data_IF_145225913839
#
_entry.id   IF_145225913839
#
_cell.length_a   1.000
_cell.length_b   1.000
_cell.length_c   1.000
_cell.angle_alpha   90.00
_cell.angle_beta   90.00
_cell.angle_gamma   90.00
#
_symmetry.space_group_name_H-M   'P 1'
#
loop_
_entity.id
_entity.type
_entity.pdbx_description
1 polymer ?
#
# COMPACT_ATOMS: atom_id res chain seq x y z
N UNK A 1 18.80 -28.66 -42.94
CA UNK A 1 17.69 -27.43 -43.18
C UNK A 1 16.52 -28.05 -42.22
N UNK A 2 16.45 -29.14 -41.42
CA UNK A 2 15.25 -29.42 -41.26
C UNK A 2 15.36 -28.84 -39.55
N UNK A 3 16.74 -28.75 -39.04
CA UNK A 3 16.81 -28.22 -37.68
C UNK A 3 16.40 -26.96 -37.10
N UNK A 4 16.47 -26.65 -38.13
CA UNK A 4 16.44 -24.59 -38.20
C UNK A 4 14.87 -24.25 -38.19
N UNK A 5 14.04 -24.84 -38.93
CA UNK A 5 12.38 -25.14 -38.68
C UNK A 5 11.95 -25.31 -37.30
N UNK A 6 12.50 -25.58 -36.70
CA UNK A 6 12.47 -26.31 -34.93
C UNK A 6 12.49 -25.89 -33.90
N UNK A 7 13.58 -24.64 -34.51
CA UNK A 7 13.94 -23.69 -33.36
C UNK A 7 12.94 -22.30 -33.62
N UNK A 8 12.24 -22.11 -34.47
CA UNK A 8 11.33 -21.04 -35.01
C UNK A 8 10.07 -21.39 -33.93
N UNK A 9 9.50 -22.39 -34.34
CA UNK A 9 7.92 -22.68 -33.20
C UNK A 9 7.73 -22.71 -31.93
N UNK A 10 9.16 -22.72 -31.17
CA UNK A 10 9.23 -22.43 -29.82
C UNK A 10 9.29 -20.80 -29.35
N UNK A 11 9.35 -19.57 -29.94
CA UNK A 11 8.73 -18.74 -29.51
C UNK A 11 8.29 -18.19 -29.82
N UNK A 12 6.72 -18.74 -29.83
CA UNK A 12 5.31 -18.26 -30.16
C UNK A 12 4.03 -18.58 -28.87
N UNK A 13 4.74 -19.12 -27.89
CA UNK A 13 3.87 -19.76 -27.26
C UNK A 13 4.07 -18.58 -25.03
N UNK A 14 4.36 -18.26 -25.35
CA UNK A 14 3.80 -16.95 -24.18
C UNK A 14 3.28 -15.84 -23.94
N UNK A 15 2.04 -15.97 -25.16
CA UNK A 15 0.94 -14.68 -24.87
C UNK A 15 0.41 -15.11 -23.27
N UNK A 16 0.73 -14.63 -22.41
CA UNK A 16 0.22 -14.49 -21.22
C UNK A 16 -1.02 -14.06 -21.01
N UNK A 17 -1.92 -14.98 -21.62
CA UNK A 17 -3.41 -14.67 -21.50
C UNK A 17 -3.67 -13.23 -19.93
N UNK A 18 -4.81 -12.60 -20.09
CA UNK A 18 -4.91 -11.30 -19.28
C UNK A 18 -6.47 -11.13 -19.15
N UNK A 19 -6.69 -11.17 -17.95
CA UNK A 19 -8.15 -10.62 -17.92
C UNK A 19 -8.01 -9.36 -16.85
N UNK A 20 -9.22 -8.69 -17.45
CA UNK A 20 -10.09 -7.18 -17.20
C UNK A 20 -10.72 -7.30 -16.26
N UNK A 21 -10.83 -6.17 -15.03
CA UNK A 21 -11.65 -6.57 -13.74
C UNK A 21 -11.85 -5.14 -13.89
N UNK A 22 -13.32 -4.65 -14.41
CA UNK A 22 -13.72 -3.25 -13.88
C UNK A 22 -13.96 -3.13 -12.41
N UNK A 23 -14.77 -1.90 -11.76
CA UNK A 23 -15.45 -2.05 -11.17
C UNK A 23 -15.56 -0.59 -10.92
N UNK A 24 -16.21 -0.08 -9.33
CA UNK A 24 -16.47 0.95 -8.76
C UNK A 24 -16.82 1.43 -7.39
N UNK A 25 -15.43 2.83 -6.90
CA UNK A 25 -16.01 2.70 -5.58
C UNK A 25 -16.53 4.00 -4.93
N UNK A 26 -17.14 3.64 -4.35
CA UNK A 26 -18.13 4.48 -3.67
C UNK A 26 -17.93 4.47 -1.88
N UNK A 27 -18.68 5.81 -1.35
CA UNK A 27 -18.62 6.29 0.09
C UNK A 27 -19.46 5.06 0.34
N UNK A 28 -19.88 4.48 1.35
CA UNK A 28 -20.96 3.67 1.77
C UNK A 28 -22.20 4.44 2.99
N UNK A 29 -21.85 5.48 2.80
CA UNK A 29 -22.76 5.92 4.20
C UNK A 29 -23.63 7.05 3.10
N UNK A 30 -23.17 7.89 2.04
CA UNK A 30 -23.41 8.88 0.68
C UNK A 30 -23.44 8.17 -0.26
N UNK A 31 -23.40 7.18 -0.73
CA UNK A 31 -22.80 6.39 -2.26
C UNK A 31 -22.25 7.44 -3.27
N UNK A 32 -21.13 8.24 -2.19
CA UNK A 32 -21.28 8.96 -3.83
C UNK A 32 -19.69 9.01 -3.98
N UNK A 33 -19.05 8.68 -5.38
CA UNK A 33 -18.28 7.83 -6.20
C UNK A 33 -16.69 8.52 -4.83
N UNK A 34 -15.89 7.81 -4.83
CA UNK A 34 -14.63 8.11 -4.34
C UNK A 34 -13.41 7.73 -5.51
N UNK A 35 -13.27 9.04 -6.17
CA UNK A 35 -11.99 9.64 -6.87
C UNK A 35 -10.62 9.54 -6.24
N UNK A 36 -9.70 9.09 -7.35
CA UNK A 36 -8.22 8.98 -6.72
C UNK A 36 -8.10 7.52 -5.21
N UNK A 37 -9.25 6.85 -5.12
CA UNK A 37 -8.87 5.74 -4.45
C UNK A 37 -7.89 5.04 -5.10
N UNK A 38 -6.45 4.40 -4.57
CA UNK A 38 -6.27 3.58 -4.95
C UNK A 38 -6.79 1.73 -4.93
N UNK A 39 -6.51 1.65 -6.09
CA UNK A 39 -7.00 -0.17 -6.34
C UNK A 39 -5.82 -0.79 -6.53
N UNK A 40 -5.42 -2.11 -5.77
CA UNK A 40 -4.22 -3.13 -6.01
C UNK A 40 -4.69 -4.22 -5.25
N UNK A 41 -3.75 -4.51 -6.44
CA UNK A 41 -3.78 -6.68 -5.83
C UNK A 41 -2.88 -6.32 -5.24
N UNK A 42 -3.27 -7.06 -3.67
CA UNK A 42 -2.00 -7.56 -2.47
C UNK A 42 -0.47 -8.19 -2.94
N UNK A 43 -0.02 -7.70 -2.95
CA UNK A 43 1.74 -8.28 -3.21
C UNK A 43 1.86 -8.32 -4.65
N UNK A 44 1.79 -7.47 -5.31
CA UNK A 44 2.07 -7.09 -6.47
C UNK A 44 2.14 -5.59 -6.88
N UNK A 45 2.50 -5.35 -8.09
CA UNK A 45 3.12 -4.55 -8.89
C UNK A 45 1.60 -3.85 -9.11
N UNK A 46 0.79 -5.20 -9.55
CA UNK A 46 -0.63 -4.33 -10.62
C UNK A 46 -1.59 -3.24 -9.22
N UNK A 47 -1.54 -2.32 -10.12
CA UNK A 47 -2.63 -1.18 -9.22
C UNK A 47 -3.08 -0.31 -10.54
N UNK A 48 -3.83 0.60 -9.52
CA UNK A 48 -5.08 1.53 -10.75
C UNK A 48 -5.88 2.88 -9.76
N UNK A 49 -5.64 3.93 -10.21
CA UNK A 49 -6.33 4.96 -9.40
C UNK A 49 -7.81 4.90 -9.96
N UNK A 50 -8.93 5.33 -9.12
CA UNK A 50 -10.26 5.64 -9.23
C UNK A 50 -10.20 6.84 -10.48
N UNK A 51 -10.62 7.02 -11.21
CA UNK A 51 -11.08 8.09 -12.01
C UNK A 51 -12.58 9.08 -10.87
N UNK A 52 -12.80 9.95 -12.00
CA UNK A 52 -13.67 11.32 -10.96
C UNK A 52 -15.11 10.57 -11.02
N UNK A 53 -15.69 9.37 -11.71
CA UNK A 53 -16.52 8.66 -11.43
C UNK A 53 -16.92 7.58 -10.74
N UNK A 54 -15.53 7.66 -9.97
CA UNK A 54 -15.32 6.32 -8.69
C UNK A 54 -14.61 4.90 -9.99
N UNK A 55 -14.74 4.90 -10.71
CA UNK A 55 -14.39 3.74 -11.55
C UNK A 55 -12.77 3.57 -11.77
N UNK A 56 -12.53 1.99 -12.15
CA UNK A 56 -11.38 1.56 -12.02
C UNK A 56 -11.31 0.25 -13.15
N UNK A 57 -10.61 0.31 -13.66
CA UNK A 57 -9.99 -0.89 -14.28
C UNK A 57 -8.57 -1.08 -14.55
N UNK A 58 -8.64 -2.63 -14.37
CA UNK A 58 -7.33 -3.28 -14.10
C UNK A 58 -7.27 -4.35 -14.80
N UNK A 59 -6.00 -4.91 -15.45
CA UNK A 59 -5.79 -5.74 -16.14
C UNK A 59 -4.79 -7.01 -15.47
N UNK A 60 -4.95 -7.80 -15.60
CA UNK A 60 -4.07 -8.74 -14.71
C UNK A 60 -3.91 -9.78 -14.97
N UNK A 61 -2.74 -11.03 -15.22
CA UNK A 61 -2.55 -11.88 -15.45
C UNK A 61 -3.69 -12.94 -15.06
N UNK A 62 -3.88 -14.00 -15.93
CA UNK A 62 -4.44 -15.25 -15.26
C UNK A 62 -4.46 -15.88 -14.02
N UNK A 63 -4.81 -15.87 -13.33
CA UNK A 63 -5.13 -15.84 -11.29
C UNK A 63 -6.03 -15.59 -10.55
N UNK A 64 -5.57 -15.63 -9.41
CA UNK A 64 -6.71 -15.19 -8.49
C UNK A 64 -6.23 -14.38 -7.69
N UNK A 65 -6.22 -12.45 -6.96
CA UNK A 65 -6.01 -12.09 -6.57
C UNK A 65 -6.87 -11.33 -5.33
N UNK A 66 -5.96 -11.04 -4.32
CA UNK A 66 -7.05 -9.91 -3.07
C UNK A 66 -6.72 -8.64 -3.44
N UNK A 67 -7.95 -7.84 -4.60
CA UNK A 67 -8.02 -6.76 -4.32
C UNK A 67 -7.53 -5.82 -3.18
N UNK A 68 -7.37 -4.84 -3.02
CA UNK A 68 -7.31 -4.09 -1.83
C UNK A 68 -7.91 -2.39 -2.22
N UNK A 69 -8.55 -1.95 -1.90
CA UNK A 69 -9.08 -0.84 -1.98
C UNK A 69 -8.44 0.37 -0.57
N UNK A 70 -7.95 1.39 -1.30
CA UNK A 70 -7.45 2.15 -0.07
C UNK A 70 -7.35 3.72 0.00
N UNK A 71 -8.49 4.51 0.32
CA UNK A 71 -8.29 5.79 0.27
C UNK A 71 -8.44 6.95 1.37
N UNK A 72 -7.69 7.71 1.40
CA UNK A 72 -7.36 8.35 2.69
C UNK A 72 -9.08 9.30 3.39
N UNK A 73 -8.64 8.42 4.85
CA UNK A 73 -10.15 8.89 5.96
C UNK A 73 -10.74 7.29 5.88
N UNK A 74 -10.39 6.43 5.30
CA UNK A 74 -11.64 4.82 5.08
C UNK A 74 -10.95 3.89 5.01
N UNK A 75 -11.79 3.11 5.94
CA UNK A 75 -11.26 1.45 6.51
C UNK A 75 -10.73 1.10 4.97
N UNK A 76 -9.39 0.67 4.53
CA UNK A 76 -9.16 -0.53 3.41
C UNK A 76 -10.51 -1.23 3.06
N UNK A 77 -10.71 -1.71 2.13
CA UNK A 77 -11.17 -2.86 1.37
C UNK A 77 -11.21 -4.02 1.21
N UNK A 78 -11.31 -5.38 1.03
CA UNK A 78 -10.66 -6.29 0.25
C UNK A 78 -11.79 -7.31 -0.38
N UNK A 79 -11.12 -7.67 -1.64
CA UNK A 79 -12.00 -8.05 -2.46
C UNK A 79 -11.52 -9.78 -2.91
N UNK A 80 -11.78 -10.30 -2.78
CA UNK A 80 -11.53 -11.60 -3.85
C UNK A 80 -11.84 -11.46 -5.32
N UNK A 81 -11.19 -11.69 -5.94
CA UNK A 81 -11.11 -11.63 -7.56
C UNK A 81 -10.10 -12.80 -8.68
N UNK A 82 -10.51 -12.93 -9.23
CA UNK A 82 -9.96 -14.52 -10.37
C UNK A 82 -10.56 -14.06 -11.98
N UNK A 83 -10.34 -15.05 -12.70
CA UNK A 83 -10.33 -15.09 -14.27
C UNK A 83 -11.57 -15.01 -14.23
N UNK A 84 -12.78 -15.88 -13.68
CA UNK A 84 -14.10 -16.18 -13.49
C UNK A 84 -14.72 -14.52 -12.77
N UNK A 85 -14.06 -13.67 -12.44
CA UNK A 85 -14.72 -12.41 -12.26
C UNK A 85 -15.37 -11.55 -13.54
N UNK A 86 -16.44 -11.48 -13.90
CA UNK A 86 -17.08 -11.42 -15.03
C UNK A 86 -17.89 -9.87 -14.78
N UNK A 87 -18.47 -9.52 -13.85
CA UNK A 87 -19.44 -8.23 -13.36
C UNK A 87 -18.77 -7.55 -12.65
N UNK A 88 -18.83 -6.30 -13.14
CA UNK A 88 -18.24 -5.33 -12.27
C UNK A 88 -18.41 -5.13 -10.67
N UNK A 89 -17.00 -4.99 -10.30
CA UNK A 89 -16.71 -5.25 -8.89
C UNK A 89 -17.32 -3.97 -8.07
N UNK A 90 -18.58 -4.06 -7.22
CA UNK A 90 -18.57 -2.86 -6.61
C UNK A 90 -18.09 -2.90 -5.36
N UNK A 91 -17.24 -1.89 -4.55
CA UNK A 91 -16.41 -1.79 -3.46
C UNK A 91 -17.14 -0.17 -2.41
N UNK A 92 -17.70 -0.68 -1.40
CA UNK A 92 -18.18 0.59 -0.87
C UNK A 92 -17.37 0.46 0.94
N UNK A 93 -17.00 1.55 0.37
CA UNK A 93 -16.01 2.10 1.95
C UNK A 93 -16.22 2.72 2.99
N UNK A 94 -15.97 2.37 3.89
CA UNK A 94 -16.23 2.99 5.13
C UNK A 94 -15.43 3.80 5.84
N UNK A 95 -16.16 4.98 6.03
CA UNK A 95 -14.96 6.08 6.86
C UNK A 95 -14.42 5.69 7.87
N UNK A 96 -13.38 6.06 7.89
CA UNK A 96 -12.53 5.75 9.29
C UNK A 96 -13.65 6.72 10.47
N UNK A 97 -13.65 5.71 11.62
CA UNK A 97 -15.07 6.75 12.66
C UNK A 97 -13.11 7.36 13.60
N UNK A 98 -13.59 8.76 12.89
CA UNK A 98 -12.59 9.96 13.99
C UNK A 98 -12.83 10.04 15.61
N UNK A 99 -14.20 9.26 15.85
CA UNK A 99 -14.18 9.00 17.79
C UNK A 99 -13.44 7.93 17.92
N UNK A 100 -13.23 7.15 17.65
CA UNK A 100 -11.99 6.06 18.05
C UNK A 100 -10.61 6.38 17.80
N UNK A 101 -10.09 7.35 17.15
CA UNK A 101 -8.86 7.89 16.89
C UNK A 101 -8.97 9.24 17.99
N UNK A 102 -9.99 9.69 18.44
CA UNK A 102 -10.09 11.01 19.17
C UNK A 102 -9.79 10.27 20.86
N UNK A 103 -10.64 9.39 21.27
CA UNK A 103 -10.25 8.43 22.95
C UNK A 103 -8.64 7.56 22.94
N UNK A 104 -8.05 7.59 21.15
CA UNK A 104 -6.94 7.43 21.55
C UNK A 104 -6.00 8.49 21.84
N UNK A 105 -6.15 9.77 21.29
CA UNK A 105 -6.00 10.94 21.62
C UNK A 105 -6.08 12.13 22.70
N UNK A 106 -7.14 11.72 23.26
CA UNK A 106 -7.57 12.39 24.17
C UNK A 106 -7.01 12.86 25.42
N UNK A 107 -5.98 12.59 25.73
CA UNK A 107 -4.71 12.45 26.14
C UNK A 107 -3.77 13.32 25.31
N UNK A 108 -2.68 14.31 25.80
CA UNK A 108 -2.04 15.19 25.45
C UNK A 108 -0.47 14.50 25.64
N UNK A 109 -0.78 13.40 24.85
CA UNK A 109 0.62 12.26 25.06
C UNK A 109 1.18 12.16 23.75
N UNK A 110 0.77 13.30 22.48
CA UNK A 110 1.49 13.59 21.26
C UNK A 110 2.58 14.30 21.43
N UNK A 111 3.68 14.19 20.91
CA UNK A 111 4.90 14.85 20.76
C UNK A 111 5.30 15.76 19.49
N UNK A 112 5.04 16.95 20.30
CA UNK A 112 5.19 17.98 19.24
C UNK A 112 6.15 18.21 17.54
N UNK A 113 7.78 17.68 18.63
CA UNK A 113 8.92 17.47 17.46
C UNK A 113 9.00 15.74 17.33
N UNK A 114 7.80 15.15 17.32
CA UNK A 114 7.76 13.88 17.27
C UNK A 114 9.27 13.11 16.21
N UNK A 115 9.24 13.94 15.22
CA UNK A 115 10.33 12.93 14.04
C UNK A 115 11.20 13.18 14.09
N UNK A 116 11.78 14.62 14.73
CA UNK A 116 12.65 15.03 15.36
C UNK A 116 13.68 14.05 16.57
N UNK A 117 12.68 13.70 17.49
CA UNK A 117 13.02 12.90 18.47
C UNK A 117 12.90 11.19 17.71
N UNK A 118 11.99 10.66 17.52
CA UNK A 118 11.81 9.31 16.91
C UNK A 118 11.86 9.13 15.18
N UNK A 119 12.35 9.70 14.69
CA UNK A 119 12.07 9.29 13.68
C UNK A 119 13.11 8.14 12.79
N UNK A 120 13.96 8.64 13.14
CA UNK A 120 15.29 7.73 13.39
C UNK A 120 14.68 5.97 13.66
N UNK A 121 14.21 6.23 15.00
CA UNK A 121 13.40 4.86 15.62
C UNK A 121 12.60 4.62 14.72
N UNK A 122 11.61 5.51 14.32
CA UNK A 122 10.61 4.76 13.38
C UNK A 122 11.09 4.25 12.27
N UNK A 123 11.66 4.68 11.17
CA UNK A 123 13.10 4.21 9.73
C UNK A 123 13.25 3.08 10.26
N UNK A 124 14.03 3.07 11.71
CA UNK A 124 14.45 1.09 11.86
C UNK A 124 13.44 0.56 12.14
N UNK A 125 12.66 0.89 12.97
CA UNK A 125 11.06 -0.05 13.45
C UNK A 125 10.26 -0.58 12.07
N UNK A 126 10.33 0.46 10.89
CA UNK A 126 9.16 0.13 9.76
C UNK A 126 10.08 -0.31 8.28
N UNK A 127 11.42 0.19 8.00
CA UNK A 127 12.22 -0.11 6.79
C UNK A 127 13.17 -1.23 7.40
N UNK A 128 13.66 -1.84 8.65
CA UNK A 128 14.47 -2.55 9.45
C UNK A 128 15.52 -1.82 9.03
N UNK A 129 16.57 -3.10 9.27
CA UNK A 129 18.44 -2.87 9.36
C UNK A 129 19.02 -3.13 8.45
N UNK A 130 18.68 -3.56 7.07
CA UNK A 130 19.07 -4.53 6.19
C UNK A 130 19.85 -3.25 5.64
N UNK A 131 20.66 -3.78 4.12
CA UNK A 131 21.09 -2.34 3.88
C UNK A 131 20.66 -2.19 2.47
N UNK A 132 19.27 -2.52 1.96
CA UNK A 132 18.17 -2.49 1.64
C UNK A 132 17.45 -1.42 2.02
N UNK A 133 17.00 -1.05 3.15
CA UNK A 133 16.32 -0.17 4.42
C UNK A 133 17.44 0.55 4.66
N UNK A 134 18.68 1.01 4.34
CA UNK A 134 19.17 2.02 4.08
C UNK A 134 19.00 2.61 2.97
N UNK A 135 18.58 2.19 1.68
CA UNK A 135 18.26 2.68 0.49
C UNK A 135 17.14 3.62 0.80
N UNK A 136 16.38 3.68 1.65
CA UNK A 136 15.36 3.97 1.60
C UNK A 136 14.66 5.27 2.32
N UNK A 137 14.23 6.01 1.28
CA UNK A 137 14.07 7.39 1.30
C UNK A 137 12.38 7.60 1.41
N UNK A 138 12.44 8.50 2.79
CA UNK A 138 11.25 8.79 3.07
C UNK A 138 10.56 10.02 2.76
N UNK A 139 9.40 10.16 2.06
CA UNK A 139 9.48 11.42 1.38
C UNK A 139 8.74 12.69 1.90
N UNK A 140 7.47 12.01 2.36
CA UNK A 140 6.52 12.58 3.14
C UNK A 140 6.83 12.87 5.38
N UNK A 141 7.74 12.79 5.75
CA UNK A 141 7.57 13.12 7.05
C UNK A 141 6.97 13.57 8.16
N UNK A 142 6.40 14.90 7.49
CA UNK A 142 5.52 15.56 8.14
C UNK A 142 4.43 14.78 7.97
N UNK A 143 3.97 14.01 7.47
CA UNK A 143 2.86 13.00 7.61
C UNK A 143 2.58 12.25 9.06
N UNK A 144 3.83 11.69 9.73
CA UNK A 144 3.90 11.09 10.73
C UNK A 144 3.54 11.89 11.84
N UNK A 145 2.71 11.30 12.73
CA UNK A 145 2.44 11.85 14.38
C UNK A 145 2.99 10.94 15.85
N UNK A 146 3.18 11.34 16.54
CA UNK A 146 3.91 10.08 17.55
C UNK A 146 3.27 10.58 18.99
N UNK A 147 2.84 9.57 19.54
CA UNK A 147 2.29 9.28 20.81
C UNK A 147 2.85 9.13 21.61
N UNK A 148 3.62 9.21 22.36
CA UNK A 148 4.27 8.59 23.80
C UNK A 148 3.03 8.30 25.08
N UNK A 149 3.14 7.53 25.87
CA UNK A 149 2.80 7.04 26.83
C UNK A 149 3.36 6.17 27.79
N UNK A 150 3.84 7.47 28.98
CA UNK A 150 4.30 6.92 30.45
C UNK A 150 4.28 6.04 31.00
N UNK A 151 2.57 6.28 31.07
CA UNK A 151 2.23 4.74 31.59
C UNK A 151 1.98 3.68 31.46
N UNK A 152 2.32 3.21 29.62
CA UNK A 152 2.04 2.25 29.53
C UNK A 152 3.61 1.57 28.40
N UNK A 153 4.66 3.19 28.94
CA UNK A 153 6.20 2.17 28.02
C UNK A 153 5.74 2.50 26.98
N UNK A 154 4.99 3.06 25.87
CA UNK A 154 4.82 2.95 24.61
C UNK A 154 4.76 4.22 23.71
N UNK A 155 5.24 3.59 22.25
CA UNK A 155 5.42 4.53 21.07
C UNK A 155 4.41 4.19 20.07
N UNK A 156 3.03 5.22 20.30
CA UNK A 156 2.38 4.91 19.28
C UNK A 156 2.31 6.17 18.01
N UNK A 157 2.92 5.70 16.62
CA UNK A 157 2.97 6.28 15.38
C UNK A 157 1.70 6.47 14.47
N UNK A 158 0.99 7.29 14.14
CA UNK A 158 -0.52 7.48 13.22
C UNK A 158 0.45 8.25 12.34
N UNK A 159 -0.36 8.30 11.28
CA UNK A 159 -0.37 8.82 10.04
C UNK A 159 -1.63 10.11 9.83
N UNK A 160 -1.27 10.93 8.53
CA UNK A 160 -2.34 12.07 8.42
C UNK A 160 -2.88 11.14 7.17
N UNK A 161 -1.72 11.28 6.62
CA UNK A 161 -2.30 10.47 4.93
C UNK A 161 -1.04 9.68 4.84
N UNK A 162 -1.15 9.06 3.47
CA UNK A 162 -0.44 7.67 3.14
C UNK A 162 1.01 7.85 3.17
N UNK A 163 1.83 7.12 3.69
CA UNK A 163 3.61 7.22 3.58
C UNK A 163 3.42 7.16 2.34
N UNK A 164 5.01 7.99 1.81
CA UNK A 164 5.64 7.81 0.85
C UNK A 164 7.00 7.31 1.19
N UNK A 165 7.66 6.56 -0.10
CA UNK A 165 9.27 6.21 0.24
C UNK A 165 9.70 6.10 -1.36
N UNK A 166 10.93 6.33 -1.08
CA UNK A 166 11.38 5.54 -2.46
C UNK A 166 12.46 4.02 -1.87
N UNK A 167 12.73 2.77 -2.16
CA UNK A 167 13.45 2.42 -1.80
C UNK A 167 14.45 2.01 -3.22
N UNK A 168 15.65 2.85 -3.04
CA UNK A 168 16.25 2.85 -4.37
C UNK A 168 17.33 1.56 -4.63
N UNK A 169 17.36 0.66 -3.33
CA UNK A 169 17.88 -0.23 -4.14
C UNK A 169 17.23 -1.39 -4.86
N UNK A 170 15.78 -1.28 -4.55
CA UNK A 170 14.73 -2.02 -5.43
C UNK A 170 14.43 -1.30 -6.62
N UNK A 171 14.47 -0.45 -6.74
CA UNK A 171 13.65 0.47 -7.93
C UNK A 171 12.22 0.89 -7.50
N UNK A 172 11.60 0.88 -6.61
CA UNK A 172 10.29 1.16 -6.29
C UNK A 172 9.95 2.55 -5.41
N UNK A 173 8.88 3.39 -5.98
CA UNK A 173 8.96 3.95 -5.32
C UNK A 173 7.31 3.39 -4.88
N UNK A 174 7.05 3.34 -3.16
CA UNK A 174 5.97 2.68 -2.57
C UNK A 174 5.17 4.13 -2.00
N UNK A 175 3.86 3.57 -2.07
CA UNK A 175 2.92 4.74 -1.07
C UNK A 175 2.11 3.45 -0.25
N UNK A 176 2.44 3.67 1.28
CA UNK A 176 1.90 2.88 1.80
C UNK A 176 0.80 3.00 2.90
N UNK A 177 -0.34 2.65 3.18
CA UNK A 177 -1.09 3.08 3.56
C UNK A 177 -1.06 2.57 5.51
N UNK A 178 -0.36 3.54 6.25
CA UNK A 178 0.01 2.59 7.23
C UNK A 178 -1.60 3.03 8.54
N UNK A 179 -2.07 2.14 9.06
CA UNK A 179 -3.22 2.00 9.89
C UNK A 179 -2.74 2.40 11.10
N UNK A 180 -1.26 1.87 11.38
CA UNK A 180 -0.92 2.55 13.31
C UNK A 180 0.68 1.21 13.06
N UNK A 181 2.05 1.93 13.67
CA UNK A 181 2.87 1.52 14.13
C UNK A 181 2.86 1.80 15.57
N UNK A 182 2.92 0.50 16.31
CA UNK A 182 3.07 0.77 18.07
C UNK A 182 4.59 0.20 17.78
N UNK A 183 4.70 0.67 19.28
CA UNK A 183 6.40 -0.16 19.75
C UNK A 183 6.27 -0.39 21.40
N UNK A 184 6.79 -1.32 22.14
CA UNK A 184 6.26 -1.65 23.69
C UNK A 184 7.29 -1.60 23.84
N UNK A 185 7.75 -0.21 24.37
CA UNK A 185 9.54 -0.90 25.36
C UNK A 185 9.96 -1.68 26.31
N UNK A 186 8.95 -2.25 26.95
CA UNK A 186 8.52 -2.88 27.73
C UNK A 186 9.50 -4.75 27.55
N UNK A 187 8.80 -5.20 26.40
CA UNK A 187 9.26 -6.14 25.58
C UNK A 187 9.68 -6.21 24.22
N UNK A 188 9.93 -4.62 23.89
CA UNK A 188 10.92 -3.81 22.67
C UNK A 188 10.26 -4.75 21.63
N UNK A 189 9.20 -5.01 21.44
CA UNK A 189 7.96 -5.80 19.93
C UNK A 189 7.73 -4.04 19.57
N UNK A 190 7.90 -4.65 17.83
CA UNK A 190 7.26 -3.26 17.11
C UNK A 190 6.30 -4.28 16.35
N UNK A 191 4.94 -3.76 16.50
CA UNK A 191 3.72 -3.89 15.78
C UNK A 191 2.83 -3.35 14.77
N UNK A 192 2.78 -3.06 13.70
CA UNK A 192 2.46 -2.49 12.60
C UNK A 192 1.32 -3.40 11.47
N UNK A 193 0.21 -2.45 11.27
CA UNK A 193 -0.36 -2.88 10.00
C UNK A 193 -0.33 -1.67 8.74
N UNK A 194 -0.90 -2.62 8.05
CA UNK A 194 -0.88 -1.16 6.63
C UNK A 194 -0.76 -1.93 5.17
N UNK A 195 -1.08 -1.33 4.41
CA UNK A 195 -0.93 -1.98 2.81
C UNK A 195 0.02 -1.30 2.36
N UNK A 196 0.78 -2.01 1.32
CA UNK A 196 1.64 -1.34 0.05
C UNK A 196 1.10 -1.26 -0.94
N UNK A 197 1.53 0.06 -1.73
CA UNK A 197 1.03 0.06 -3.07
C UNK A 197 2.39 0.29 -3.64
N UNK A 198 2.70 -0.35 -4.51
CA UNK A 198 4.35 -0.37 -5.76
C UNK A 198 4.48 0.24 -6.81
N UNK A 199 5.28 1.39 -7.06
CA UNK A 199 4.88 1.99 -8.07
C UNK A 199 6.37 1.70 -8.88
N UNK A 200 6.56 0.93 -10.11
CA UNK A 200 8.19 0.68 -10.65
C UNK A 200 8.79 1.95 -11.29
N UNK A 201 9.98 2.54 -10.75
CA UNK A 201 10.82 3.86 -11.25
C UNK A 201 11.24 3.26 -12.28
N UNK A 202 10.84 4.11 -13.50
CA UNK A 202 11.17 3.66 -15.10
C UNK A 202 12.81 3.65 -15.18
N UNK A 203 13.19 2.76 -15.44
CA UNK A 203 14.18 2.61 -15.85
C UNK A 203 15.40 1.38 -15.20
N UNK A 204 14.47 1.40 -14.11
CA UNK A 204 15.18 -0.19 -13.19
C UNK A 204 14.22 -1.27 -13.38
N UNK A 205 13.13 -1.74 -14.11
CA UNK A 205 12.78 -2.46 -14.36
C UNK A 205 13.28 -3.86 -15.63
N UNK A 206 14.04 -2.63 -16.63
CA UNK A 206 14.70 -3.60 -17.63
C UNK A 206 16.47 -4.10 -17.41
N UNK A 207 16.84 -3.58 -16.13
CA UNK A 207 17.90 -4.76 -15.38
C UNK A 207 17.72 -5.82 -14.77
N UNK A 208 16.22 -5.79 -14.60
CA UNK A 208 16.09 -6.83 -13.20
C UNK A 208 15.67 -8.32 -14.23
N UNK A 209 15.96 -7.88 -15.43
CA UNK A 209 15.40 -9.96 -15.83
C UNK A 209 17.06 -10.24 -17.18
N UNK A 210 17.53 -9.35 -16.59
CA UNK A 210 18.61 -10.06 -17.47
C UNK A 210 19.57 -11.24 -16.65
#
# INVERSE_FOLDING_TARGET
FLFISLFVICSALFSQEQFTVTGKVTDAGTQQPLSGASVFCQNTTFGVITNAEGEFTIKLPRGGYDLVVSYTGYQSAEQRISTSTTDPVVIEMKAKDKSMEAVTVAGSNEVADGFTKYGAFFKEQFFGSTANASECELLNPEALRFFYSKKRNRLKVLVKEDLQFINHALGYKVRYQLDSLTYEYGTQISTFSGYPFFEAIAGTAEEQTR
#
